data_IF_103138760310
#
_entry.id   IF_103138760310
#
_cell.length_a   1.000
_cell.length_b   1.000
_cell.length_c   1.000
_cell.angle_alpha   90.00
_cell.angle_beta   90.00
_cell.angle_gamma   90.00
#
_symmetry.space_group_name_H-M   'P 1'
#
loop_
_entity.id
_entity.type
_entity.pdbx_description
1 polymer ?
#
# COMPACT_ATOMS: atom_id res chain seq x y z
N UNK A 1 -1.90 -23.19 6.94
CA UNK A 1 -1.76 -22.37 8.55
C UNK A 1 -2.57 -22.20 9.30
N UNK A 2 -3.00 -22.58 10.78
CA UNK A 2 -4.21 -22.37 11.14
C UNK A 2 -3.72 -20.54 12.15
N UNK A 3 -4.17 -20.08 11.25
CA UNK A 3 -4.31 -18.24 12.19
C UNK A 3 -4.98 -18.46 13.26
N UNK A 4 -6.05 -18.88 12.90
CA UNK A 4 -7.56 -18.88 13.91
C UNK A 4 -7.82 -19.99 15.11
N UNK A 5 -7.86 -19.71 16.15
CA UNK A 5 -8.19 -21.02 16.59
C UNK A 5 -9.60 -22.23 16.18
N UNK A 6 -10.47 -21.48 16.00
CA UNK A 6 -11.39 -22.13 14.93
C UNK A 6 -12.26 -20.95 13.98
N UNK A 7 -13.09 -21.86 12.93
CA UNK A 7 -13.27 -21.62 12.27
C UNK A 7 -14.33 -20.55 12.62
N UNK A 8 -15.24 -20.88 14.03
CA UNK A 8 -15.96 -19.49 14.61
C UNK A 8 -15.48 -18.15 15.07
N UNK A 9 -14.47 -18.67 14.80
CA UNK A 9 -13.19 -16.94 15.80
C UNK A 9 -12.77 -16.79 14.46
N UNK A 10 -12.91 -17.26 13.20
CA UNK A 10 -12.18 -16.66 11.88
C UNK A 10 -13.37 -16.06 11.06
N UNK A 11 -14.91 -16.44 11.75
CA UNK A 11 -15.68 -15.68 11.10
C UNK A 11 -16.43 -14.75 11.59
N UNK A 12 -16.05 -14.42 13.12
CA UNK A 12 -16.33 -13.26 14.07
C UNK A 12 -15.00 -12.86 13.31
N UNK A 13 -13.61 -12.66 13.60
CA UNK A 13 -13.25 -11.41 13.19
C UNK A 13 -13.46 -11.08 11.33
N UNK A 14 -13.86 -11.87 10.64
CA UNK A 14 -13.96 -11.40 9.55
C UNK A 14 -15.32 -11.85 8.81
N UNK A 15 -16.35 -10.86 9.31
CA UNK A 15 -17.66 -11.41 9.33
C UNK A 15 -18.14 -11.30 7.45
N UNK A 16 -17.55 -10.32 6.71
CA UNK A 16 -17.20 -10.55 5.11
C UNK A 16 -17.88 -11.92 4.95
N UNK A 17 -17.15 -12.83 5.80
CA UNK A 17 -17.21 -14.50 4.95
C UNK A 17 -18.69 -15.07 5.20
N UNK A 18 -19.53 -14.47 6.08
CA UNK A 18 -20.76 -15.13 6.25
C UNK A 18 -21.40 -14.52 4.99
N UNK A 19 -20.91 -13.58 4.29
CA UNK A 19 -21.90 -13.10 3.19
C UNK A 19 -21.20 -13.10 1.81
N UNK A 20 -19.96 -13.39 1.80
CA UNK A 20 -19.34 -13.52 0.31
C UNK A 20 -17.57 -13.69 1.09
N UNK A 21 -17.27 -14.39 -0.14
CA UNK A 21 -15.66 -14.50 -0.63
C UNK A 21 -15.53 -13.34 -0.83
N UNK A 22 -13.99 -12.73 -0.35
CA UNK A 22 -13.99 -11.50 -0.36
C UNK A 22 -12.34 -11.63 -1.15
N UNK A 23 -12.07 -11.40 -1.86
CA UNK A 23 -11.02 -11.38 -3.05
C UNK A 23 -10.14 -10.55 -3.57
N UNK A 24 -10.66 -8.84 -3.12
CA UNK A 24 -10.21 -7.70 -3.65
C UNK A 24 -9.51 -6.53 -2.91
N UNK A 25 -8.59 -7.04 -1.84
CA UNK A 25 -7.99 -6.18 -1.10
C UNK A 25 -7.03 -5.33 -2.04
N UNK A 26 -6.22 -5.61 -2.87
CA UNK A 26 -5.34 -4.64 -3.84
C UNK A 26 -5.98 -3.80 -3.89
N UNK A 27 -7.70 -3.78 -4.04
CA UNK A 27 -8.38 -2.48 -3.99
C UNK A 27 -9.01 -1.54 -3.06
N UNK A 28 -9.66 -2.45 -2.39
CA UNK A 28 -9.73 -1.60 -0.90
C UNK A 28 -10.18 -2.79 -0.04
N UNK A 29 -9.65 -2.91 1.11
CA UNK A 29 -9.91 -4.32 1.55
C UNK A 29 -11.74 -3.80 2.73
N UNK A 30 -11.94 -4.97 3.10
CA UNK A 30 -12.55 -5.23 3.93
C UNK A 30 -12.44 -4.94 5.57
N UNK A 31 -12.99 -4.02 7.02
CA UNK A 31 -12.15 -4.28 8.17
C UNK A 31 -12.40 -5.65 8.93
N UNK A 32 -11.49 -6.13 9.69
CA UNK A 32 -11.53 -6.67 10.85
C UNK A 32 -12.53 -6.43 11.68
N UNK A 33 -13.30 -7.26 12.99
CA UNK A 33 -14.12 -6.84 13.62
C UNK A 33 -13.13 -6.25 15.00
N UNK A 34 -12.14 -6.33 15.41
CA UNK A 34 -11.38 -5.62 15.87
C UNK A 34 -11.38 -4.34 15.58
N UNK A 35 -10.91 -3.97 14.52
CA UNK A 35 -10.65 -2.51 13.95
C UNK A 35 -12.30 -2.04 13.96
N UNK A 36 -13.28 -2.32 13.61
CA UNK A 36 -14.71 -1.73 13.99
C UNK A 36 -14.80 -1.50 14.92
N UNK A 37 -14.48 -2.13 16.01
CA UNK A 37 -14.69 -2.44 18.01
C UNK A 37 -13.95 -1.48 18.11
N UNK A 38 -12.50 -0.95 17.58
CA UNK A 38 -11.91 -0.19 18.55
C UNK A 38 -12.12 1.40 17.90
N UNK A 39 -12.91 1.66 16.61
CA UNK A 39 -13.49 2.51 16.18
C UNK A 39 -14.62 3.24 16.79
N UNK A 40 -15.51 2.14 17.06
CA UNK A 40 -16.62 2.48 17.72
C UNK A 40 -16.37 2.83 19.44
N UNK A 41 -15.38 2.02 20.38
CA UNK A 41 -14.92 2.45 20.95
C UNK A 41 -13.91 3.81 21.75
N UNK A 42 -13.93 4.17 20.42
CA UNK A 42 -13.57 5.86 20.41
C UNK A 42 -14.41 6.51 20.28
N UNK A 43 -15.66 6.79 19.04
CA UNK A 43 -16.42 7.39 18.97
C UNK A 43 -17.38 7.48 20.13
N UNK A 44 -17.94 5.97 20.70
CA UNK A 44 -18.51 6.32 22.20
C UNK A 44 -17.77 7.20 23.44
N UNK A 45 -16.57 7.06 23.20
CA UNK A 45 -15.80 7.83 24.19
C UNK A 45 -15.99 9.14 23.87
N UNK A 46 -15.90 10.06 22.54
CA UNK A 46 -15.94 10.78 22.58
C UNK A 46 -17.42 11.74 22.48
N UNK A 47 -18.37 10.80 22.84
CA UNK A 47 -19.78 11.36 22.73
C UNK A 47 -19.64 11.59 24.43
N UNK A 48 -18.65 11.38 25.42
CA UNK A 48 -18.76 11.54 26.79
C UNK A 48 -18.34 12.30 27.03
N UNK A 49 -16.82 12.77 26.27
CA UNK A 49 -15.84 13.92 26.96
C UNK A 49 -14.98 14.06 25.29
N UNK A 50 -14.29 15.06 25.88
CA UNK A 50 -13.41 15.55 24.88
C UNK A 50 -12.59 15.00 23.56
N UNK A 51 -13.03 15.06 22.09
CA UNK A 51 -12.10 13.94 21.46
C UNK A 51 -10.96 13.62 21.48
N UNK A 52 -10.27 15.05 21.93
CA UNK A 52 -8.94 15.10 22.46
C UNK A 52 -8.22 14.69 24.20
N UNK A 53 -8.09 13.90 24.55
CA UNK A 53 -7.92 13.39 25.73
C UNK A 53 -6.59 12.71 25.78
N UNK A 54 -5.77 12.34 26.75
CA UNK A 54 -4.94 12.36 27.41
C UNK A 54 -4.91 10.23 26.69
N UNK A 55 -5.68 9.55 26.60
CA UNK A 55 -6.01 8.07 26.66
C UNK A 55 -5.52 7.87 24.59
N UNK A 56 -5.92 9.46 23.68
CA UNK A 56 -5.50 9.62 22.38
C UNK A 56 -4.59 9.98 22.13
N UNK A 57 -3.57 10.62 22.93
CA UNK A 57 -2.67 11.11 22.37
C UNK A 57 -1.60 9.30 22.22
N UNK A 58 -1.51 8.85 24.01
CA UNK A 58 -1.22 7.73 23.61
C UNK A 58 -1.51 6.50 22.77
N UNK A 59 -2.74 6.67 22.31
CA UNK A 59 -2.87 5.67 21.42
C UNK A 59 -2.26 6.13 20.13
N UNK A 60 -2.27 7.46 20.00
CA UNK A 60 -1.31 8.12 18.58
C UNK A 60 -0.34 7.27 18.29
N UNK A 61 0.75 7.98 19.73
CA UNK A 61 2.60 7.43 20.01
C UNK A 61 2.39 6.12 19.50
N UNK A 62 1.52 5.23 20.40
CA UNK A 62 1.41 3.71 20.08
C UNK A 62 1.29 3.39 18.47
N UNK A 63 0.45 3.86 18.22
CA UNK A 63 0.00 3.39 16.40
C UNK A 63 1.59 3.90 15.74
N UNK A 64 2.29 5.22 16.22
CA UNK A 64 3.37 5.63 15.48
C UNK A 64 4.69 4.51 15.86
N UNK A 65 4.95 4.04 17.21
CA UNK A 65 5.72 3.20 17.47
C UNK A 65 5.35 1.75 16.86
N UNK A 66 4.39 1.54 16.44
CA UNK A 66 4.00 -0.10 15.94
C UNK A 66 4.27 0.50 14.22
N UNK A 67 3.78 1.56 13.80
CA UNK A 67 4.24 1.76 12.42
C UNK A 67 5.92 1.59 12.35
N UNK A 68 6.60 2.04 13.01
CA UNK A 68 7.60 1.76 12.75
C UNK A 68 8.84 0.85 12.96
N UNK A 69 7.97 0.01 14.22
CA UNK A 69 8.52 -1.20 13.94
C UNK A 69 8.03 -2.17 12.61
N UNK A 70 6.91 -2.05 12.36
CA UNK A 70 6.45 -2.82 10.68
C UNK A 70 7.84 -1.91 9.43
N UNK A 71 8.39 -0.81 9.56
CA UNK A 71 8.97 -0.17 8.77
C UNK A 71 10.80 -0.62 9.08
N UNK A 72 10.69 -1.09 10.34
CA UNK A 72 12.30 -1.16 10.66
C UNK A 72 12.86 0.20 11.04
N UNK A 73 12.10 1.35 11.29
CA UNK A 73 12.33 2.68 11.70
C UNK A 73 12.33 3.06 12.78
N UNK A 74 12.65 4.73 13.18
CA UNK A 74 12.73 4.75 14.80
C UNK A 74 10.62 5.80 14.37
N UNK A 75 10.25 5.82 15.54
CA UNK A 75 9.25 6.63 15.75
C UNK A 75 9.12 8.06 15.00
N UNK A 76 10.22 8.71 15.04
CA UNK A 76 10.55 9.79 15.17
C UNK A 76 10.85 10.18 13.43
N UNK A 77 10.23 9.35 12.89
CA UNK A 77 10.65 8.88 11.01
C UNK A 77 9.53 8.71 11.18
N UNK A 78 8.25 8.80 11.43
CA UNK A 78 6.95 8.41 11.04
C UNK A 78 5.84 9.34 11.29
N UNK A 79 5.57 9.79 10.44
CA UNK A 79 4.24 10.66 10.56
C UNK A 79 2.73 10.03 10.06
N UNK A 80 2.06 10.33 10.98
CA UNK A 80 0.58 9.18 10.60
C UNK A 80 -0.27 10.63 9.60
N UNK A 81 -0.29 10.21 8.64
CA UNK A 81 -1.06 10.72 7.48
C UNK A 81 -1.84 9.80 6.23
N UNK A 82 -2.50 9.91 5.87
CA UNK A 82 -3.40 9.42 4.74
C UNK A 82 -3.96 10.28 3.95
N UNK A 83 -4.89 9.63 2.22
CA UNK A 83 -4.32 8.31 2.22
C UNK A 83 -2.40 9.01 1.24
N UNK A 84 -2.60 7.50 1.02
CA UNK A 84 -0.85 7.30 0.50
C UNK A 84 -0.59 8.56 -0.80
N UNK A 85 -1.46 8.76 -1.45
CA UNK A 85 -1.63 10.15 -2.61
C UNK A 85 -0.90 11.63 -1.81
N UNK A 86 -1.40 11.81 -0.73
CA UNK A 86 -1.02 12.54 0.43
C UNK A 86 0.66 12.89 0.38
N UNK A 87 0.46 11.67 1.44
CA UNK A 87 2.27 11.64 1.84
C UNK A 87 3.33 11.54 0.31
N UNK A 88 2.82 11.08 -0.92
CA UNK A 88 3.96 11.16 -2.49
C UNK A 88 4.05 12.86 -2.86
N UNK A 89 2.42 13.43 -2.68
CA UNK A 89 2.41 14.82 -2.98
C UNK A 89 3.46 15.61 -1.80
N UNK A 90 3.32 15.01 -0.60
CA UNK A 90 4.00 15.79 0.16
C UNK A 90 5.34 15.66 -0.02
N UNK A 91 6.16 14.50 -0.16
CA UNK A 91 7.63 14.79 -1.03
C UNK A 91 7.89 15.36 -2.27
N UNK A 92 6.88 15.41 -3.25
CA UNK A 92 6.72 16.13 -4.28
C UNK A 92 7.03 17.54 -4.36
N UNK A 93 6.07 17.85 -4.04
CA UNK A 93 6.15 19.46 -3.23
C UNK A 93 7.14 19.91 -2.20
N UNK A 94 7.63 19.18 -1.43
CA UNK A 94 8.62 19.56 0.14
C UNK A 94 9.96 19.36 -0.59
N UNK A 95 10.33 18.96 -1.66
CA UNK A 95 11.61 18.85 -2.06
C UNK A 95 12.15 19.96 -2.76
N UNK A 96 13.11 21.12 -2.21
CA UNK A 96 13.72 21.93 -3.25
C UNK A 96 13.80 21.57 -4.52
N UNK A 97 13.13 21.70 -5.76
CA UNK A 97 13.81 21.31 -7.46
C UNK A 97 14.00 22.36 -8.16
N UNK A 98 15.45 21.96 -8.81
CA UNK A 98 15.86 23.23 -10.02
C UNK A 98 15.52 22.62 -11.17
N UNK A 99 15.21 23.15 -11.98
CA UNK A 99 15.14 23.26 -13.43
C UNK A 99 16.24 22.40 -14.26
N UNK A 100 15.98 21.36 -14.51
CA UNK A 100 16.81 20.21 -15.40
C UNK A 100 17.09 19.25 -14.14
N UNK A 101 16.84 18.83 -13.04
CA UNK A 101 16.70 18.28 -11.95
C UNK A 101 15.67 16.75 -12.67
N UNK A 102 15.98 15.33 -12.83
CA UNK A 102 15.32 14.57 -13.11
C UNK A 102 14.77 13.76 -11.93
N UNK A 103 13.83 13.26 -12.34
CA UNK A 103 12.75 12.05 -11.91
C UNK A 103 12.51 10.78 -12.46
N UNK A 104 12.99 9.86 -12.04
CA UNK A 104 12.40 8.65 -12.60
C UNK A 104 11.00 8.20 -11.98
N UNK A 105 10.55 7.32 -13.03
CA UNK A 105 9.47 6.93 -12.74
C UNK A 105 8.98 5.90 -13.21
N UNK A 106 7.53 5.65 -12.87
CA UNK A 106 6.96 3.70 -13.84
C UNK A 106 5.85 4.95 -14.52
N UNK A 107 5.76 5.13 -15.90
CA UNK A 107 4.58 5.68 -16.09
C UNK A 107 3.04 4.84 -15.97
N UNK A 108 3.46 3.46 -16.15
CA UNK A 108 2.20 2.29 -16.05
C UNK A 108 1.93 2.17 -14.39
N UNK A 109 2.08 2.82 -13.45
CA UNK A 109 2.04 2.79 -11.94
C UNK A 109 0.50 3.27 -12.35
N UNK A 110 0.18 3.17 -10.22
CA UNK A 110 -1.10 3.49 -10.34
C UNK A 110 -0.93 4.91 -10.52
N UNK A 111 -2.09 5.81 -10.69
CA UNK A 111 -2.17 7.51 -10.62
C UNK A 111 -1.43 8.03 -9.81
N UNK A 112 -1.62 7.91 -8.08
CA UNK A 112 -0.96 8.32 -7.51
C UNK A 112 0.17 8.76 -7.34
N UNK A 113 1.05 7.20 -7.52
CA UNK A 113 2.53 7.40 -8.21
C UNK A 113 3.08 8.15 -9.09
N UNK A 114 1.91 8.69 -10.31
CA UNK A 114 2.57 9.29 -10.99
C UNK A 114 2.03 10.83 -11.54
N UNK A 115 0.79 11.28 -10.87
CA UNK A 115 0.39 12.61 -11.23
C UNK A 115 1.24 13.28 -9.99
N UNK A 116 1.69 13.58 -8.99
CA UNK A 116 2.59 13.84 -8.04
C UNK A 116 3.80 14.99 -8.66
N UNK A 117 4.60 13.35 -9.73
CA UNK A 117 5.98 13.62 -9.91
C UNK A 117 5.60 14.70 -11.20
N UNK A 118 4.60 13.94 -12.37
CA UNK A 118 4.13 15.02 -13.76
C UNK A 118 4.08 16.28 -13.22
N UNK A 119 3.44 17.22 -12.28
CA UNK A 119 3.13 17.97 -11.58
C UNK A 119 4.32 18.65 -11.44
N UNK A 120 5.74 18.40 -11.40
CA UNK A 120 6.55 19.15 -11.00
C UNK A 120 7.36 19.74 -12.67
N UNK A 121 7.03 19.37 -13.58
CA UNK A 121 7.35 19.49 -14.94
C UNK A 121 6.85 21.19 -15.48
N UNK A 122 6.18 21.82 -13.79
CA UNK A 122 5.87 23.34 -14.34
C UNK A 122 6.67 23.70 -13.56
N UNK A 123 7.93 23.27 -13.08
CA UNK A 123 8.91 23.81 -12.05
C UNK A 123 10.24 23.37 -12.98
N UNK A 124 10.18 22.83 -13.91
CA UNK A 124 11.73 23.01 -15.31
C UNK A 124 11.80 21.34 -14.67
N UNK A 125 11.31 20.52 -13.57
CA UNK A 125 12.02 19.11 -13.77
C UNK A 125 11.46 18.06 -14.67
N UNK A 126 12.34 17.53 -15.16
CA UNK A 126 12.60 16.40 -16.26
C UNK A 126 11.98 14.91 -15.56
N UNK A 127 10.89 14.80 -16.60
CA UNK A 127 10.58 13.24 -15.84
C UNK A 127 10.92 12.42 -16.92
N UNK A 128 11.15 11.12 -16.46
CA UNK A 128 12.18 10.11 -16.97
C UNK A 128 11.07 8.92 -16.23
N UNK A 129 10.56 8.06 -17.41
CA UNK A 129 9.99 6.89 -17.34
C UNK A 129 10.87 5.73 -18.17
N UNK A 130 10.66 5.25 -16.77
CA UNK A 130 11.23 3.40 -16.63
C UNK A 130 11.01 2.60 -17.63
N UNK A 131 11.99 2.59 -19.25
CA UNK A 131 11.63 1.73 -20.40
C UNK A 131 11.29 0.10 -20.00
N UNK A 132 10.34 -0.51 -18.94
CA UNK A 132 10.23 -1.75 -18.42
C UNK A 132 9.48 -2.25 -19.54
N UNK A 133 10.21 -3.58 -20.08
CA UNK A 133 9.92 -4.60 -20.56
C UNK A 133 8.22 -4.93 -20.94
N UNK A 134 8.10 -5.35 -19.58
CA UNK A 134 6.55 -5.61 -18.98
C UNK A 134 6.06 -4.58 -17.72
N UNK A 135 4.84 -3.80 -17.41
CA UNK A 135 4.45 -3.00 -16.37
C UNK A 135 4.76 -4.01 -15.42
N UNK A 136 5.69 -2.88 -14.07
CA UNK A 136 6.00 -3.56 -13.60
C UNK A 136 7.36 -4.37 -12.91
N UNK A 137 7.82 -4.64 -14.43
CA UNK A 137 9.85 -5.50 -14.80
C UNK A 137 10.15 -4.42 -13.99
N UNK A 138 10.42 -4.04 -12.99
CA UNK A 138 11.71 -3.15 -12.27
C UNK A 138 12.97 -4.43 -11.67
N UNK A 139 14.20 -3.85 -12.32
CA UNK A 139 14.95 -4.48 -11.55
C UNK A 139 16.42 -3.18 -11.37
N UNK A 140 17.36 -3.70 -10.47
CA UNK A 140 17.97 -2.89 -9.74
C UNK A 140 18.91 -2.39 -10.97
N UNK A 141 19.26 -2.82 -12.10
CA UNK A 141 19.72 -2.66 -13.42
C UNK A 141 19.60 -2.08 -14.72
N UNK A 142 17.86 -1.85 -14.45
CA UNK A 142 17.11 -1.15 -15.37
C UNK A 142 17.27 -0.03 -14.59
N UNK A 143 17.17 0.64 -13.15
CA UNK A 143 16.97 1.60 -12.76
C UNK A 143 18.11 2.62 -12.88
N UNK A 144 19.41 1.30 -12.32
CA UNK A 144 20.97 2.39 -12.57
C UNK A 144 21.21 2.66 -14.04
N UNK A 145 20.78 1.93 -14.98
CA UNK A 145 20.64 2.46 -16.76
C UNK A 145 20.23 3.60 -16.49
N UNK A 146 19.41 3.71 -16.05
CA UNK A 146 18.45 4.98 -16.34
C UNK A 146 18.76 6.25 -15.57
N UNK A 147 19.42 6.04 -14.90
CA UNK A 147 20.64 7.44 -14.13
C UNK A 147 21.15 7.92 -14.67
N UNK A 148 20.79 9.35 -14.36
CA UNK A 148 22.12 10.29 -15.13
C UNK A 148 22.52 11.49 -14.13
N UNK A 149 23.75 11.81 -14.23
CA UNK A 149 24.08 13.34 -13.17
C UNK A 149 23.01 14.06 -12.76
N UNK A 150 21.94 14.06 -13.37
CA UNK A 150 20.80 15.32 -12.96
C UNK A 150 19.71 14.08 -12.19
N UNK A 151 19.58 13.19 -11.96
CA UNK A 151 18.77 12.22 -11.58
C UNK A 151 19.02 12.25 -10.53
N UNK A 152 17.59 13.38 -9.60
CA UNK A 152 17.86 13.57 -7.66
C UNK A 152 16.82 12.93 -7.05
N UNK A 153 16.07 11.90 -7.83
CA UNK A 153 14.51 10.89 -6.70
C UNK A 153 14.14 9.64 -7.58
N UNK A 154 13.91 8.82 -7.37
CA UNK A 154 13.35 7.45 -8.10
C UNK A 154 12.04 7.65 -7.36
N UNK A 155 10.67 7.50 -7.87
CA UNK A 155 9.94 6.59 -7.14
C UNK A 155 9.36 5.68 -7.67
N UNK A 156 9.01 4.58 -7.05
CA UNK A 156 8.44 3.22 -7.75
C UNK A 156 7.48 3.09 -6.54
N UNK A 157 6.60 1.75 -6.82
CA UNK A 157 5.62 1.56 -6.30
C UNK A 157 6.36 -0.22 -5.69
N UNK A 158 6.23 -0.55 -4.38
CA UNK A 158 6.54 -1.63 -3.74
C UNK A 158 6.32 -2.58 -4.59
N UNK A 159 4.88 -2.64 -4.89
CA UNK A 159 4.52 -3.95 -5.86
C UNK A 159 3.52 -3.12 -7.07
N UNK A 160 3.72 -3.74 -7.74
CA UNK A 160 2.65 -3.25 -8.77
C UNK A 160 1.31 -3.52 -9.21
N UNK A 161 0.43 -2.85 -9.05
CA UNK A 161 -0.89 -2.87 -8.64
C UNK A 161 -2.14 -3.73 -9.78
N UNK A 162 -1.57 -4.09 -11.03
CA UNK A 162 -2.19 -4.53 -11.52
C UNK A 162 -0.90 -6.56 -12.00
N UNK A 163 -0.06 -6.31 -12.02
CA UNK A 163 0.74 -7.70 -12.19
C UNK A 163 0.92 -8.24 -10.82
N UNK A 164 1.10 -7.53 -9.98
CA UNK A 164 1.33 -7.88 -8.70
C UNK A 164 2.87 -8.36 -8.31
N UNK A 165 3.73 -8.07 -9.55
CA UNK A 165 5.41 -8.02 -9.01
C UNK A 165 5.75 -7.37 -8.46
N UNK A 166 6.23 -7.31 -7.07
CA UNK A 166 7.31 -7.09 -5.49
C UNK A 166 8.74 -6.31 -6.79
N UNK A 167 8.69 -5.54 -5.90
CA UNK A 167 10.02 -4.32 -6.49
C UNK A 167 11.62 -5.11 -5.24
N UNK A 168 12.57 -5.19 -6.11
CA UNK A 168 13.97 -5.55 -4.99
C UNK A 168 13.89 -4.32 -4.83
N UNK A 169 13.27 -3.92 -3.45
CA UNK A 169 13.68 -2.76 -2.97
C UNK A 169 14.89 -2.16 -1.96
N UNK A 170 15.79 -3.59 -1.82
CA UNK A 170 16.50 -3.44 -0.77
C UNK A 170 17.94 -3.42 -1.78
N UNK A 171 17.93 -4.13 -3.13
CA UNK A 171 19.09 -3.87 -3.87
C UNK A 171 18.78 -2.62 -5.03
N UNK A 172 17.70 -2.01 -5.20
CA UNK A 172 17.43 -0.73 -5.94
C UNK A 172 17.97 0.14 -4.74
N UNK A 173 17.31 0.10 -3.73
CA UNK A 173 17.98 1.14 -2.56
C UNK A 173 19.10 1.42 -2.27
N UNK A 174 20.15 0.45 -1.83
CA UNK A 174 21.69 0.33 -1.88
C UNK A 174 21.79 0.95 -3.04
N UNK A 175 21.82 0.28 -4.16
CA UNK A 175 22.18 0.72 -5.52
C UNK A 175 22.26 2.88 -5.54
N UNK A 176 20.83 3.35 -5.23
CA UNK A 176 20.79 4.20 -5.12
C UNK A 176 21.21 5.41 -4.26
N UNK A 177 21.53 4.97 -2.62
CA UNK A 177 21.99 5.46 -1.99
C UNK A 177 23.42 5.52 -2.04
N UNK A 178 23.71 4.49 -2.69
CA UNK A 178 25.22 4.87 -3.33
C UNK A 178 25.60 5.43 -4.01
N UNK A 179 24.66 6.27 -5.14
CA UNK A 179 24.61 7.33 -6.21
C UNK A 179 24.58 8.23 -5.54
N UNK A 180 23.91 8.62 -4.40
CA UNK A 180 23.09 9.75 -3.62
C UNK A 180 21.85 10.19 -4.46
N UNK A 181 21.01 9.37 -4.81
CA UNK A 181 19.81 9.21 -5.60
C UNK A 181 18.77 8.99 -4.21
N UNK A 182 17.83 9.99 -4.54
CA UNK A 182 16.95 9.76 -3.09
C UNK A 182 15.47 8.97 -3.92
N UNK A 183 14.97 7.74 -2.96
CA UNK A 183 14.10 6.24 -3.25
C UNK A 183 12.72 6.99 -1.76
N UNK A 184 11.69 7.64 -2.88
CA UNK A 184 10.49 7.35 -2.51
C UNK A 184 9.68 6.16 -3.07
N UNK A 185 8.92 5.46 -2.12
CA UNK A 185 8.24 4.50 -1.87
C UNK A 185 6.63 4.40 -1.96
N UNK A 186 6.23 3.82 -3.23
CA UNK A 186 4.36 3.84 -2.54
C UNK A 186 4.79 2.38 -1.85
N UNK A 187 3.98 2.10 -1.07
CA UNK A 187 4.25 0.73 -0.02
C UNK A 187 2.72 0.55 -0.05
N UNK A 188 1.89 0.88 -0.19
CA UNK A 188 0.62 0.38 -0.45
C UNK A 188 0.68 -0.63 -0.56
N UNK A 189 0.86 -1.28 -1.56
CA UNK A 189 0.76 -3.13 -1.71
C UNK A 189 1.17 -3.92 -1.18
N UNK A 190 2.14 -3.29 0.14
CA UNK A 190 2.97 -4.97 0.46
C UNK A 190 2.83 -4.56 2.01
N UNK A 191 3.11 -3.50 2.35
CA UNK A 191 2.55 -2.95 3.98
C UNK A 191 1.91 -3.76 4.85
N UNK A 192 1.70 -4.66 5.27
CA UNK A 192 0.85 -5.69 5.67
C UNK A 192 0.72 -6.87 5.08
N UNK A 193 1.32 -7.21 3.83
CA UNK A 193 1.05 -8.07 3.33
C UNK A 193 2.47 -9.10 3.34
N UNK A 194 3.43 -8.06 2.75
CA UNK A 194 4.84 -9.03 3.19
C UNK A 194 5.94 -7.69 4.15
N UNK A 195 6.58 -8.35 4.61
CA UNK A 195 7.82 -7.27 5.36
C UNK A 195 8.22 -6.48 4.35
N UNK A 196 8.34 -5.63 4.90
CA UNK A 196 8.63 -3.70 4.42
C UNK A 196 9.77 -3.22 5.01
N UNK A 197 10.96 -3.35 4.67
CA UNK A 197 11.81 -2.37 5.04
C UNK A 197 12.25 -1.01 4.60
N UNK A 198 12.54 -0.14 5.58
CA UNK A 198 12.95 1.29 5.32
C UNK A 198 14.48 1.77 5.52
N UNK A 199 15.14 0.54 5.25
CA UNK A 199 16.78 0.04 5.56
C UNK A 199 17.44 1.19 4.64
N UNK A 200 16.83 0.69 2.93
CA UNK A 200 17.69 1.59 2.33
C UNK A 200 16.56 2.93 1.19
N UNK A 201 15.61 3.08 1.97
CA UNK A 201 14.27 3.90 1.43
C UNK A 201 14.40 5.62 2.10
N UNK A 202 14.44 6.18 1.30
CA UNK A 202 13.86 7.91 2.13
C UNK A 202 12.68 8.84 2.23
N UNK A 203 11.68 8.17 1.45
CA UNK A 203 10.64 8.26 1.76
C UNK A 203 9.80 7.31 1.44
N UNK A 204 8.82 6.95 2.36
CA UNK A 204 7.37 5.86 1.84
C UNK A 204 6.13 6.92 2.46
N UNK A 205 5.14 6.14 1.68
CA UNK A 205 4.04 6.48 2.01
C UNK A 205 3.11 4.81 1.36
N UNK A 206 2.36 4.89 2.65
CA UNK A 206 1.42 3.44 2.61
C UNK A 206 -0.19 4.23 3.22
N UNK A 207 -1.57 3.98 2.78
CA UNK A 207 -2.81 3.91 3.72
C UNK A 207 -3.25 2.94 4.45
N UNK A 208 -3.96 2.60 5.25
CA UNK A 208 -4.27 1.31 5.42
C UNK A 208 -4.90 0.63 4.88
N UNK A 209 -5.81 1.11 4.14
CA UNK A 209 -7.22 0.29 3.45
C UNK A 209 -7.49 -0.52 2.88
N UNK A 210 -5.75 -1.17 2.51
CA UNK A 210 -5.65 -2.30 1.40
C UNK A 210 -4.81 -3.56 2.31
N UNK A 211 -3.84 -3.72 3.00
CA UNK A 211 -2.97 -4.79 2.93
C UNK A 211 -3.21 -4.59 4.80
N UNK A 212 -3.21 -3.62 4.87
CA UNK A 212 -2.85 -3.22 6.33
C UNK A 212 -4.41 -3.46 7.36
N UNK A 213 -5.55 -3.56 6.41
CA UNK A 213 -6.98 -4.44 6.60
C UNK A 213 -7.43 -3.28 7.63
N UNK A 214 -7.14 -2.24 7.66
CA UNK A 214 -7.49 -0.56 8.23
C UNK A 214 -8.32 0.19 7.12
N UNK A 215 -8.75 1.64 8.32
CA UNK A 215 -9.91 2.14 7.12
C UNK A 215 -9.22 3.21 6.40
N UNK A 216 -9.76 4.06 5.97
CA UNK A 216 -9.67 4.62 5.16
C UNK A 216 -9.07 6.00 5.26
N UNK A 217 -8.09 6.45 4.65
CA UNK A 217 -7.34 7.77 4.84
C UNK A 217 -6.85 8.02 6.46
N UNK A 218 -6.33 6.74 6.97
CA UNK A 218 -5.25 6.18 8.01
C UNK A 218 -4.31 6.05 7.82
N UNK A 219 -3.05 7.01 7.38
CA UNK A 219 -1.58 6.05 6.46
C UNK A 219 -0.44 6.46 7.40
N UNK A 220 0.44 6.06 6.87
CA UNK A 220 2.08 5.92 7.67
C UNK A 220 2.46 6.92 6.37
N UNK A 221 3.42 7.71 6.89
CA UNK A 221 4.12 8.70 6.03
C UNK A 221 5.75 8.40 6.71
N UNK A 222 6.84 7.41 5.98
CA UNK A 222 7.99 8.17 6.36
C UNK A 222 9.21 8.80 6.05
N UNK A 223 9.64 9.31 6.83
CA UNK A 223 10.68 10.42 6.05
C UNK A 223 11.89 9.66 6.96
N UNK A 224 12.78 9.64 6.72
CA UNK A 224 14.54 9.00 7.32
C UNK A 224 15.24 10.32 7.51
N UNK A 225 15.59 10.07 8.61
CA UNK A 225 15.66 11.15 9.93
C UNK A 225 16.78 12.21 9.24
N UNK A 226 17.44 11.99 8.88
CA UNK A 226 18.76 12.65 7.94
C UNK A 226 17.83 13.49 6.46
N UNK A 227 16.77 13.58 6.07
CA UNK A 227 16.39 14.05 5.07
C UNK A 227 14.80 15.08 5.91
N UNK A 228 14.56 15.24 7.24
CA UNK A 228 13.69 15.51 7.46
C UNK A 228 13.37 17.31 7.15
N UNK A 229 14.77 18.18 7.71
CA UNK A 229 15.41 19.33 7.35
C UNK A 229 15.09 19.74 5.41
N UNK A 230 15.64 18.80 5.00
CA UNK A 230 15.64 18.99 3.25
C UNK A 230 13.88 18.93 2.93
N UNK A 231 13.00 17.76 3.31
CA UNK A 231 11.43 17.79 3.21
C UNK A 231 10.89 18.67 3.59
N UNK A 232 10.67 19.99 3.39
CA UNK A 232 10.07 20.94 4.18
C UNK A 232 8.17 20.87 3.74
N UNK A 233 8.17 21.09 5.12
CA UNK A 233 5.97 20.40 5.00
C UNK A 233 5.82 21.67 3.70
N UNK A 234 5.23 21.05 3.05
CA UNK A 234 4.01 21.91 2.01
C UNK A 234 2.32 22.33 2.70
N UNK A 235 2.51 21.72 3.55
CA UNK A 235 1.03 21.82 4.50
C UNK A 235 1.38 22.20 6.16
N UNK A 236 0.90 23.47 6.31
CA UNK A 236 0.99 24.40 7.55
C UNK A 236 -0.03 24.66 8.61
N UNK A 237 -0.18 24.39 9.61
CA UNK A 237 -0.93 24.39 10.38
C UNK A 237 -0.47 24.84 12.22
N UNK A 238 -1.42 24.60 13.35
CA UNK A 238 -1.02 24.57 14.29
C UNK A 238 0.03 23.31 14.87
N UNK A 239 -0.23 21.99 14.35
CA UNK A 239 0.09 20.92 14.98
C UNK A 239 1.88 20.87 14.29
N UNK A 240 2.39 21.16 13.00
CA UNK A 240 3.66 20.58 12.56
C UNK A 240 4.70 22.25 13.04
N UNK A 241 4.05 22.63 13.82
CA UNK A 241 5.15 24.19 14.47
C UNK A 241 5.12 24.13 14.95
N UNK A 242 6.19 25.12 16.24
CA UNK A 242 6.16 25.20 17.55
C UNK A 242 5.65 26.19 17.59
N UNK A 243 4.16 26.15 18.38
CA UNK A 243 3.03 27.53 18.46
C UNK A 243 2.59 27.18 19.76
N UNK A 244 3.15 27.89 20.77
CA UNK A 244 3.00 28.09 22.39
C UNK A 244 1.99 28.18 22.43
N UNK A 245 1.18 27.75 23.09
CA UNK A 245 -0.25 28.09 23.57
C UNK A 245 -1.45 28.23 22.17
N UNK A 246 -0.97 27.54 20.94
CA UNK A 246 -1.56 27.69 19.86
C UNK A 246 -1.59 29.15 19.49
N UNK A 247 -0.30 30.24 20.01
CA UNK A 247 -0.46 31.42 19.24
C UNK A 247 0.73 31.31 17.99
N UNK A 248 0.07 32.12 17.52
CA UNK A 248 0.98 32.38 15.88
C UNK A 248 2.23 32.79 16.16
N UNK A 249 3.36 32.47 15.39
CA UNK A 249 4.62 33.08 15.90
C UNK A 249 4.71 33.82 14.74
N UNK A 250 6.15 34.77 14.29
CA UNK A 250 6.38 35.53 13.39
C UNK A 250 7.84 34.90 12.55
N UNK A 251 8.09 33.17 12.97
CA UNK A 251 8.81 32.92 12.61
C UNK A 251 8.29 31.42 12.41
N UNK A 252 8.83 30.25 11.87
CA UNK A 252 8.05 29.42 11.43
C UNK A 252 9.14 28.49 11.90
N UNK A 253 8.74 27.85 13.26
CA UNK A 253 9.64 26.89 14.23
C UNK A 253 9.06 25.50 13.83
N UNK A 254 9.46 24.38 13.15
CA UNK A 254 8.71 23.19 12.94
C UNK A 254 9.08 22.20 13.98
N UNK A 255 8.17 21.13 14.53
CA UNK A 255 8.80 20.00 14.92
C UNK A 255 9.53 19.44 14.29
N UNK A 256 10.16 18.67 15.84
CA UNK A 256 11.47 18.11 15.30
C UNK A 256 11.35 17.08 15.11
N UNK A 257 10.44 16.19 14.38
CA UNK A 257 10.30 15.19 13.92
C UNK A 257 9.50 14.71 12.49
N UNK A 258 9.21 13.83 12.36
CA UNK A 258 8.46 14.22 11.12
C UNK A 258 6.67 13.95 11.30
N UNK A 259 6.59 14.27 12.66
CA UNK A 259 4.77 15.16 12.86
C UNK A 259 5.47 16.44 12.50
N UNK A 260 6.59 17.13 11.84
CA UNK A 260 6.19 18.16 10.99
C UNK A 260 5.54 18.12 9.68
N UNK A 261 4.85 16.71 9.34
CA UNK A 261 4.11 16.94 8.03
C UNK A 261 2.84 16.62 9.10
N UNK A 262 2.16 16.45 9.65
CA UNK A 262 0.62 16.11 10.43
C UNK A 262 0.20 18.00 10.80
N UNK A 263 -0.15 18.94 9.90
CA UNK A 263 -0.50 19.95 10.29
C UNK A 263 -1.35 20.05 11.25
N UNK A 264 -2.57 19.71 11.27
CA UNK A 264 -3.48 19.21 11.84
C UNK A 264 -4.74 18.31 12.51
N UNK A 265 -5.55 18.52 13.08
CA UNK A 265 -6.39 17.20 14.01
C UNK A 265 -5.64 16.12 12.98
N UNK A 266 -5.45 15.16 13.95
CA UNK A 266 -5.72 13.62 13.07
C UNK A 266 -6.69 12.79 12.79
N UNK A 267 -7.07 11.78 12.43
CA UNK A 267 -8.21 11.40 11.98
C UNK A 267 -8.19 10.41 12.76
N UNK A 268 -8.41 10.52 14.30
CA UNK A 268 -8.36 9.85 15.00
C UNK A 268 -9.07 8.37 15.23
N UNK A 269 -10.30 8.44 14.52
CA UNK A 269 -11.21 7.37 14.39
C UNK A 269 -10.38 6.22 13.37
N UNK A 270 -9.91 6.72 12.40
CA UNK A 270 -9.32 6.09 11.37
C UNK A 270 -7.84 5.77 12.18
N UNK A 271 -7.00 6.34 12.81
CA UNK A 271 -5.78 5.46 13.86
C UNK A 271 -6.09 4.68 14.58
N UNK A 272 -7.48 4.86 15.10
CA UNK A 272 -7.97 3.43 16.52
C UNK A 272 -8.32 2.22 15.51
N UNK A 273 -8.75 2.36 14.39
CA UNK A 273 -9.03 1.37 13.69
C UNK A 273 -7.43 0.94 12.74
N UNK A 274 -6.63 1.77 12.45
CA UNK A 274 -6.00 1.39 11.52
C UNK A 274 -4.79 0.44 12.71
N UNK A 275 -4.67 0.74 14.45
CA UNK A 275 -3.28 0.47 15.36
C UNK A 275 -4.52 -0.94 15.11
N UNK A 276 -5.52 -1.08 15.72
CA UNK A 276 -5.88 -2.47 16.15
C UNK A 276 -5.79 -3.75 14.87
N UNK A 277 -5.74 -3.16 13.60
CA UNK A 277 -6.09 -3.88 12.34
C UNK A 277 -4.74 -4.12 12.18
N UNK A 278 -3.40 -3.31 12.42
CA UNK A 278 -2.23 -3.42 12.30
C UNK A 278 -1.42 -4.61 13.77
N UNK A 279 -2.22 -4.57 14.91
CA UNK A 279 -1.89 -5.20 16.02
C UNK A 279 -2.27 -6.85 15.38
N UNK A 280 -3.41 -6.94 14.93
CA UNK A 280 -3.83 -8.06 14.98
C UNK A 280 -2.65 -8.84 13.25
N UNK A 281 -2.38 -7.98 12.56
CA UNK A 281 -1.54 -8.56 11.83
C UNK A 281 -0.42 -9.18 11.93
N UNK A 282 0.35 -8.37 13.15
CA UNK A 282 1.49 -8.63 13.92
C UNK A 282 1.11 -9.84 14.60
N UNK A 283 -0.11 -10.39 15.48
CA UNK A 283 -0.08 -11.30 15.96
C UNK A 283 0.24 -12.85 14.88
N UNK A 284 -0.38 -12.71 13.62
CA UNK A 284 -0.66 -13.55 12.66
C UNK A 284 1.04 -13.52 12.19
N UNK A 285 1.66 -12.70 11.88
CA UNK A 285 2.81 -13.00 12.00
C UNK A 285 3.65 -12.35 10.29
N UNK A 286 4.18 -10.87 9.66
CA UNK A 286 4.13 -10.55 9.05
C UNK A 286 4.98 -11.76 7.68
N UNK A 287 5.95 -13.03 8.14
CA UNK A 287 6.35 -13.77 7.37
C UNK A 287 5.20 -14.57 6.83
N UNK A 288 4.53 -15.28 8.28
CA UNK A 288 3.40 -16.46 8.03
C UNK A 288 2.23 -15.92 7.14
N UNK A 289 1.94 -14.32 7.39
CA UNK A 289 0.86 -13.94 6.14
C UNK A 289 1.37 -13.70 4.73
N UNK A 290 2.81 -13.36 4.06
CA UNK A 290 3.35 -13.41 3.16
C UNK A 290 3.22 -14.81 2.61
N UNK A 291 3.89 -15.93 3.44
CA UNK A 291 3.94 -17.45 2.96
C UNK A 291 2.20 -17.80 2.33
N UNK A 292 1.11 -17.50 3.29
CA UNK A 292 -0.05 -17.90 3.48
C UNK A 292 -0.68 -16.98 1.45
N UNK A 293 -0.65 -16.12 1.67
CA UNK A 293 -0.68 -14.95 0.28
C UNK A 293 0.22 -15.96 -0.93
N UNK A 294 1.11 -16.09 -0.86
CA UNK A 294 1.80 -16.84 -1.74
C UNK A 294 1.28 -17.95 -2.56
N UNK A 295 0.67 -19.14 -1.32
CA UNK A 295 0.27 -20.03 -1.40
C UNK A 295 -1.12 -20.40 -2.15
N UNK A 296 -1.96 -19.09 -1.84
CA UNK A 296 -3.37 -18.56 -2.26
C UNK A 296 -3.35 -18.22 -3.69
N UNK A 297 -2.33 -17.79 -3.90
CA UNK A 297 -2.07 -17.01 -5.66
C UNK A 297 -1.03 -18.33 -6.31
N UNK A 298 -0.66 -18.94 -5.87
CA UNK A 298 -0.14 -20.42 -6.51
C UNK A 298 -1.42 -21.51 -7.02
N UNK A 299 -1.97 -21.58 -5.93
CA UNK A 299 -3.53 -22.31 -6.10
C UNK A 299 -4.29 -21.94 -7.10
N UNK A 300 -4.56 -20.54 -7.03
CA UNK A 300 -5.54 -20.08 -7.89
C UNK A 300 -4.87 -20.43 -9.37
N UNK A 301 -3.44 -19.70 -9.58
CA UNK A 301 -3.11 -20.13 -11.26
C UNK A 301 -2.94 -21.61 -11.40
N UNK A 302 -2.50 -22.63 -10.91
CA UNK A 302 -2.63 -23.97 -10.86
C UNK A 302 -4.13 -24.93 -11.40
N UNK A 303 -5.24 -24.01 -10.93
CA UNK A 303 -6.25 -24.34 -10.90
C UNK A 303 -6.69 -23.67 -12.08
N UNK A 304 -6.00 -22.74 -12.77
CA UNK A 304 -6.74 -21.49 -13.68
C UNK A 304 -6.09 -21.54 -15.11
N UNK A 305 -5.29 -22.09 -14.93
CA UNK A 305 -4.54 -22.36 -16.27
C UNK A 305 -4.55 -23.32 -17.50
N UNK A 306 -5.13 -24.47 -16.97
CA UNK A 306 -5.42 -25.53 -17.60
C UNK A 306 -6.71 -25.01 -18.41
N UNK A 307 -7.54 -23.79 -17.67
CA UNK A 307 -8.76 -23.79 -18.18
C UNK A 307 -8.63 -22.45 -19.59
N UNK A 308 -7.24 -22.40 -19.74
CA UNK A 308 -6.70 -21.00 -20.95
C UNK A 308 -6.93 -20.05 -20.52
N UNK A 309 -6.64 -19.48 -19.15
CA UNK A 309 -6.30 -18.32 -18.93
C UNK A 309 -4.46 -17.76 -18.96
N UNK A 310 -4.40 -16.46 -18.88
CA UNK A 310 -3.04 -16.11 -19.03
C UNK A 310 -3.04 -15.54 -18.22
N UNK A 311 -1.79 -15.48 -17.03
CA UNK A 311 -1.43 -14.82 -15.90
C UNK A 311 -0.45 -13.51 -15.87
N UNK A 312 -0.75 -12.00 -15.94
CA UNK A 312 0.42 -11.46 -16.27
C UNK A 312 1.63 -11.04 -15.47
N UNK A 313 1.52 -12.17 -14.37
CA UNK A 313 3.03 -12.32 -13.74
C UNK A 313 3.00 -13.96 -13.99
N UNK A 314 4.46 -14.26 -14.13
CA UNK A 314 4.86 -15.76 -14.38
C UNK A 314 4.84 -16.70 -12.96
N UNK A 315 3.92 -18.03 -12.86
CA UNK A 315 4.04 -18.68 -11.68
C UNK A 315 4.76 -18.50 -10.88
N UNK A 316 6.44 -19.15 -11.48
CA UNK A 316 7.31 -19.11 -10.72
C UNK A 316 8.26 -17.29 -10.72
N UNK A 317 7.94 -16.82 -10.53
CA UNK A 317 8.36 -15.10 -10.52
C UNK A 317 8.31 -15.29 -9.03
N UNK A 318 9.99 -14.89 -8.58
CA UNK A 318 10.36 -14.76 -7.17
C UNK A 318 9.57 -13.85 -6.16
N UNK A 319 9.43 -12.99 -6.93
CA UNK A 319 9.07 -11.85 -6.79
C UNK A 319 7.22 -11.55 -6.50
N UNK A 320 6.66 -12.76 -6.81
CA UNK A 320 5.09 -12.61 -7.07
C UNK A 320 4.63 -12.30 -5.39
N UNK A 321 3.46 -11.70 -5.67
CA UNK A 321 2.53 -11.20 -4.42
C UNK A 321 0.92 -12.17 -3.98
N UNK A 322 0.63 -11.49 -3.51
CA UNK A 322 -0.86 -11.84 -3.24
C UNK A 322 -1.63 -11.19 -3.90
N UNK A 323 -1.27 -10.56 -5.16
CA UNK A 323 -2.49 -10.03 -6.12
C UNK A 323 -1.85 -11.13 -7.36
N UNK A 324 -2.94 -11.89 -8.01
CA UNK A 324 -3.01 -12.66 -9.06
C UNK A 324 -3.98 -11.82 -10.20
N UNK A 325 -3.32 -11.92 -11.01
CA UNK A 325 -4.15 -10.95 -12.12
C UNK A 325 -4.39 -11.78 -13.70
N UNK A 326 -5.14 -12.53 -14.34
CA UNK A 326 -5.59 -13.06 -15.31
C UNK A 326 -6.19 -11.86 -15.95
N UNK A 327 -6.01 -12.76 -17.80
CA UNK A 327 -6.65 -12.76 -19.04
C UNK A 327 -7.26 -13.57 -20.00
N UNK A 328 -7.90 -13.45 -20.59
CA UNK A 328 -8.51 -14.44 -21.47
C UNK A 328 -7.16 -14.78 -22.63
N UNK A 329 -6.62 -15.91 -22.99
CA UNK A 329 -5.81 -16.17 -23.88
C UNK A 329 -6.04 -15.78 -25.28
N UNK A 330 -7.29 -16.33 -25.39
CA UNK A 330 -8.17 -16.46 -26.65
C UNK A 330 -9.50 -15.77 -27.10
N UNK A 331 -9.74 -15.09 -28.26
CA UNK A 331 -10.82 -14.48 -27.99
C UNK A 331 -12.07 -14.77 -28.03
N UNK A 332 -12.64 -16.41 -28.27
CA UNK A 332 -13.58 -17.41 -28.03
C UNK A 332 -13.65 -17.90 -26.60
N UNK A 333 -13.06 -17.24 -26.38
CA UNK A 333 -13.26 -17.42 -24.53
C UNK A 333 -14.17 -16.35 -23.84
N UNK A 334 -14.92 -16.71 -22.65
CA UNK A 334 -15.78 -15.61 -21.99
C UNK A 334 -14.77 -14.27 -21.73
N UNK A 335 -15.62 -13.32 -21.98
CA UNK A 335 -14.73 -11.74 -21.04
C UNK A 335 -14.47 -11.70 -20.18
N UNK A 336 -13.22 -10.96 -19.24
CA UNK A 336 -13.51 -11.09 -18.28
C UNK A 336 -14.38 -10.64 -17.23
N UNK A 337 -14.94 -9.50 -17.90
CA UNK A 337 -16.43 -9.06 -16.98
C UNK A 337 -17.91 -9.92 -17.02
N UNK A 338 -17.65 -10.99 -17.79
CA UNK A 338 -18.71 -11.84 -17.56
C UNK A 338 -18.43 -13.02 -16.87
N UNK A 339 -16.59 -13.64 -16.53
CA UNK A 339 -16.17 -14.26 -15.50
C UNK A 339 -16.50 -13.34 -13.79
N UNK A 340 -15.94 -11.86 -13.62
CA UNK A 340 -16.18 -11.30 -12.54
C UNK A 340 -17.64 -11.19 -12.64
N UNK A 341 -18.62 -10.87 -13.83
CA UNK A 341 -20.12 -10.69 -13.08
C UNK A 341 -20.76 -12.11 -12.58
N UNK A 342 -20.23 -13.41 -12.88
CA UNK A 342 -20.84 -15.03 -12.53
C UNK A 342 -20.23 -15.10 -11.43
N UNK A 343 -18.73 -15.07 -10.87
CA UNK A 343 -18.23 -14.81 -9.24
C UNK A 343 -19.25 -14.04 -8.71
N UNK A 344 -18.96 -13.15 -8.80
CA UNK A 344 -20.17 -12.27 -8.20
C UNK A 344 -21.70 -12.30 -7.59
N UNK A 345 -22.56 -12.80 -8.69
CA UNK A 345 -23.52 -13.98 -8.62
C UNK A 345 -22.86 -15.10 -7.32
N UNK A 346 -22.13 -15.71 -7.52
CA UNK A 346 -21.59 -16.61 -6.64
C UNK A 346 -21.00 -16.42 -5.24
N UNK A 347 -21.38 -14.92 -5.19
CA UNK A 347 -20.79 -14.41 -3.52
C UNK A 347 -19.32 -14.29 -3.41
N UNK A 348 -18.54 -14.10 -4.54
CA UNK A 348 -17.46 -14.63 -5.05
C UNK A 348 -16.71 -12.66 -5.22
N UNK A 349 -16.17 -12.06 -4.30
CA UNK A 349 -15.95 -10.74 -4.88
C UNK A 349 -14.57 -10.26 -5.32
N UNK A 350 -14.29 -9.84 -6.54
CA UNK A 350 -12.70 -9.73 -7.40
C UNK A 350 -13.15 -8.23 -7.87
N UNK A 351 -11.59 -7.82 -8.81
CA UNK A 351 -12.02 -6.44 -9.00
C UNK A 351 -11.52 -6.46 -10.66
N UNK A 352 -12.84 -5.95 -11.64
CA UNK A 352 -12.55 -6.17 -13.20
C UNK A 352 -11.72 -4.95 -13.16
N UNK A 353 -10.16 -4.84 -13.89
CA UNK A 353 -9.55 -3.90 -14.52
C UNK A 353 -9.43 -3.55 -15.78
N UNK A 354 -8.57 -2.77 -16.15
CA UNK A 354 -8.34 -2.66 -17.39
C UNK A 354 -6.81 -2.34 -17.34
N UNK A 355 -6.35 -2.57 -18.41
CA UNK A 355 -4.94 -2.66 -18.91
C UNK A 355 -4.74 -1.44 -19.62
N UNK A 356 -3.32 -0.97 -19.70
CA UNK A 356 -3.14 0.56 -20.74
C UNK A 356 -2.91 0.37 -21.96
N UNK A 357 -3.46 -1.03 -22.18
CA UNK A 357 -3.70 -1.19 -23.95
C UNK A 357 -5.12 -1.58 -24.43
N UNK A 358 -6.08 -1.35 -23.37
CA UNK A 358 -7.63 -1.90 -23.06
C UNK A 358 -8.02 -2.73 -23.10
N UNK A 359 -7.46 -3.98 -22.30
CA UNK A 359 -7.67 -5.01 -22.34
C UNK A 359 -8.39 -5.19 -21.07
N UNK A 360 -9.33 -6.07 -21.05
CA UNK A 360 -10.14 -6.67 -19.50
C UNK A 360 -8.94 -7.62 -18.69
N UNK A 361 -9.10 -7.70 -17.56
CA UNK A 361 -8.41 -7.89 -16.38
C UNK A 361 -9.28 -8.55 -15.30
N UNK A 362 -9.20 -9.64 -14.84
CA UNK A 362 -9.75 -10.22 -14.02
C UNK A 362 -8.63 -10.27 -12.69
N UNK A 363 -8.79 -9.60 -11.92
CA UNK A 363 -7.64 -9.53 -10.22
C UNK A 363 -8.09 -9.82 -9.43
N UNK A 364 -7.55 -10.82 -8.27
CA UNK A 364 -7.52 -11.79 -7.58
C UNK A 364 -6.67 -11.03 -6.40
N UNK A 365 -7.07 -10.64 -5.13
CA UNK A 365 -6.02 -10.57 -4.12
C UNK A 365 -6.52 -11.06 -2.29
N UNK A 366 -6.58 -12.36 -2.57
CA UNK A 366 -6.29 -12.46 -1.16
C UNK A 366 -6.01 -12.41 -0.05
N UNK A 367 -6.38 -12.68 1.43
CA UNK A 367 -5.56 -11.78 2.62
C UNK A 367 -5.10 -13.18 3.17
N UNK A 368 -4.64 -13.14 4.55
CA UNK A 368 -4.08 -14.35 5.11
C UNK A 368 -5.39 -15.04 5.68
N UNK A 369 -6.29 -14.38 5.79
CA UNK A 369 -7.83 -15.33 6.34
C UNK A 369 -8.37 -16.00 5.61
N UNK A 370 -8.10 -16.11 4.25
CA UNK A 370 -8.73 -16.97 2.93
C UNK A 370 -8.40 -18.26 3.35
N UNK A 371 -8.60 -19.34 2.74
CA UNK A 371 -8.35 -20.95 2.86
C UNK A 371 -8.03 -21.27 1.32
N UNK A 372 -7.47 -22.33 1.41
CA UNK A 372 -6.98 -23.07 -0.17
C UNK A 372 -8.39 -23.55 -0.78
N UNK A 373 -9.18 -23.86 0.43
CA UNK A 373 -10.57 -24.47 0.26
C UNK A 373 -11.47 -23.69 -0.79
N UNK A 374 -11.24 -22.56 0.06
CA UNK A 374 -11.94 -20.97 -1.12
C UNK A 374 -11.32 -20.55 -2.07
N UNK A 375 -10.24 -20.98 -2.40
CA UNK A 375 -9.64 -21.20 -3.83
C UNK A 375 -9.85 -22.26 -4.90
N UNK A 376 -9.77 -22.98 -4.05
CA UNK A 376 -10.72 -24.49 -5.04
C UNK A 376 -12.15 -23.82 -5.77
N UNK A 377 -13.05 -23.23 -4.85
CA UNK A 377 -14.37 -23.05 -4.93
C UNK A 377 -14.24 -22.37 -5.95
N UNK A 378 -13.65 -20.94 -5.73
CA UNK A 378 -13.08 -19.99 -7.24
C UNK A 378 -13.05 -20.73 -8.54
N UNK A 379 -11.63 -21.63 -8.74
CA UNK A 379 -11.51 -22.51 -9.61
C UNK A 379 -12.79 -23.37 -10.07
N UNK A 380 -13.52 -24.01 -9.09
CA UNK A 380 -14.48 -24.92 -9.68
C UNK A 380 -15.84 -23.76 -10.07
N UNK A 381 -15.73 -22.66 -9.30
CA UNK A 381 -16.65 -21.63 -10.09
C UNK A 381 -16.62 -21.16 -11.40
N UNK A 382 -15.28 -20.71 -11.39
CA UNK A 382 -14.48 -20.70 -12.78
C UNK A 382 -14.80 -21.93 -13.98
N UNK A 383 -14.67 -23.03 -14.09
CA UNK A 383 -14.60 -24.37 -14.34
C UNK A 383 -15.80 -24.37 -15.06
N UNK A 384 -16.89 -24.44 -13.93
CA UNK A 384 -18.45 -24.43 -14.79
C UNK A 384 -18.96 -23.60 -15.23
N UNK A 385 -18.65 -22.80 -15.17
CA UNK A 385 -18.78 -21.23 -16.02
C UNK A 385 -18.19 -21.15 -17.33
N UNK A 386 -17.33 -21.95 -17.60
CA UNK A 386 -16.39 -22.01 -19.58
C UNK A 386 -16.23 -23.40 -19.88
N UNK A 387 -16.85 -24.31 -19.64
CA UNK A 387 -17.25 -25.99 -19.77
C UNK A 387 -18.88 -25.86 -20.17
#
# INVERSE_FOLDING_TARGET
MDFFPSEQARLQQFPVLQERLFLAHAGVCVLPNVAVEAMQEYLQRCALQQQEHEGVWRMVQQTRALSAAWLGAKASEIALLGPTSLGLSLVANGLDWRAGDEVIYHAQDYPANVYPWLNLQRQGVVLKALPTPRPGEITAELVEASLSQRTRLVALSSCHFLTGRRLPIDEIGRMLRARGVLFCLDAIQTLGAFPTSVEHVDFLSADSHKWLLGPMAAGVVYVREELQDQLRPSLLGAWNVCSPQFIAQSQIDFEPTARRYEPGVLNLVGIAGMRASMALLQEAGPAAISRQLLALGAHLRQGLEPLGFEFLLPGDDPLASGIVTMRQSSAMGPSMAKVGAHLRQRGIETSLRTSHQGGELLRFSPHYYNTLGEMQRVVDEIAAFCG
#
